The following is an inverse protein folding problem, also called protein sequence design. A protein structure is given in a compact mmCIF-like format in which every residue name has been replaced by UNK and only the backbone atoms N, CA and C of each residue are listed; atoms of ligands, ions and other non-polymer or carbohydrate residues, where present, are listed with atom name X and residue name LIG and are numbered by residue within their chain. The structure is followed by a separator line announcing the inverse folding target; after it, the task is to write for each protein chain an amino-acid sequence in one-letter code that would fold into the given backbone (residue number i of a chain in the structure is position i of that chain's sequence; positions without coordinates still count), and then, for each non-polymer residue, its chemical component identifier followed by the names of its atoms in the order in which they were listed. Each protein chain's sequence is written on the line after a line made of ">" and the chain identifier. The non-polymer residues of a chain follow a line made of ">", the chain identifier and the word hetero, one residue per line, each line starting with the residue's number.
data_IF_445203440157
#
_entry.id   IF_445203440157
#
_cell.length_a   1.000
_cell.length_b   1.000
_cell.length_c   1.000
_cell.angle_alpha   90.00
_cell.angle_beta   90.00
_cell.angle_gamma   90.00
#
_symmetry.space_group_name_H-M   'P 1'
#
loop_
_entity.id
_entity.type
_entity.pdbx_description
1 polymer ?
#
# COMPACT_ATOMS: atom_id res chain seq x y z
N UNK A 1 -17.40 -6.29 7.66
CA UNK A 1 -16.77 -5.41 7.64
C UNK A 1 -15.62 -5.88 8.61
N UNK A 2 -14.08 -5.34 8.15
CA UNK A 2 -12.83 -5.86 8.91
C UNK A 2 -12.55 -4.52 8.93
N UNK A 3 -12.54 -3.53 10.52
CA UNK A 3 -12.51 -2.52 10.20
C UNK A 3 -10.93 -2.55 10.55
N UNK A 4 -10.51 -3.33 11.38
CA UNK A 4 -8.68 -3.54 11.40
C UNK A 4 -7.93 -3.63 10.56
N UNK A 5 -8.31 -4.52 9.19
CA UNK A 5 -7.55 -4.34 8.03
C UNK A 5 -7.19 -2.82 7.66
N UNK A 6 -8.30 -2.51 7.31
CA UNK A 6 -8.53 -0.72 6.94
C UNK A 6 -7.94 -0.01 7.19
N UNK A 7 -8.01 -0.21 8.60
CA UNK A 7 -7.06 0.84 9.46
C UNK A 7 -5.18 0.71 9.70
N UNK A 8 -4.95 -0.68 9.29
CA UNK A 8 -3.82 -1.43 8.90
C UNK A 8 -2.80 -0.79 8.08
N UNK A 9 -4.00 -0.76 6.89
CA UNK A 9 -3.59 -0.28 5.51
C UNK A 9 -3.58 1.14 5.19
N UNK A 10 -4.10 1.70 5.70
CA UNK A 10 -4.31 3.44 6.31
C UNK A 10 -2.84 3.74 6.78
N UNK A 11 -2.32 3.02 7.94
CA UNK A 11 -1.43 3.36 8.18
C UNK A 11 -0.24 2.97 7.49
N UNK A 12 -0.31 1.78 7.22
CA UNK A 12 1.05 1.35 6.40
C UNK A 12 1.17 2.27 5.27
N UNK A 13 -0.07 2.97 4.63
CA UNK A 13 0.24 3.93 3.35
C UNK A 13 0.35 5.25 3.43
N UNK A 14 0.38 5.69 4.81
CA UNK A 14 0.95 7.09 5.06
C UNK A 14 2.35 6.86 5.65
N UNK A 15 2.71 6.13 6.06
CA UNK A 15 4.24 5.42 6.20
C UNK A 15 4.78 5.37 5.41
N UNK A 16 4.22 4.34 4.14
CA UNK A 16 5.03 4.53 2.41
C UNK A 16 4.94 5.51 2.61
N UNK A 17 4.00 6.51 1.85
CA UNK A 17 4.61 8.16 1.46
C UNK A 17 5.37 8.86 2.05
N UNK A 18 5.82 8.67 3.38
CA UNK A 18 6.43 9.33 4.08
C UNK A 18 8.02 9.04 3.49
N UNK A 19 7.77 7.51 3.69
CA UNK A 19 9.42 6.78 3.46
C UNK A 19 9.49 7.23 1.95
N UNK A 20 8.81 7.20 1.08
CA UNK A 20 9.58 7.65 -0.48
C UNK A 20 9.76 8.94 -0.37
N UNK A 21 8.94 10.12 0.47
CA UNK A 21 9.36 11.36 0.31
C UNK A 21 10.71 12.11 0.62
N UNK A 22 11.06 11.09 2.09
CA UNK A 22 12.22 11.14 2.54
C UNK A 22 13.34 10.35 1.68
N UNK A 23 13.32 9.84 0.65
CA UNK A 23 14.20 8.94 0.17
C UNK A 23 14.60 10.19 -1.08
N UNK A 24 13.59 11.12 -0.90
CA UNK A 24 13.83 12.65 -2.49
C UNK A 24 13.43 11.98 -3.50
N UNK A 25 12.26 10.58 -3.72
CA UNK A 25 11.42 10.75 -5.15
C UNK A 25 11.23 11.71 -5.54
N UNK A 26 11.27 11.73 -6.72
CA UNK A 26 10.19 12.62 -7.58
C UNK A 26 8.45 12.47 -7.53
N UNK A 27 8.18 13.63 -7.71
CA UNK A 27 6.30 13.50 -7.22
C UNK A 27 6.06 12.60 -8.38
N UNK A 28 6.12 12.31 -9.48
CA UNK A 28 5.58 11.84 -10.39
C UNK A 28 5.97 10.02 -10.18
N UNK A 29 7.31 10.18 -9.29
CA UNK A 29 7.55 8.52 -9.06
C UNK A 29 6.34 8.08 -7.67
N UNK A 30 6.38 9.36 -6.72
CA UNK A 30 5.43 9.10 -5.63
C UNK A 30 4.35 8.70 -6.00
N UNK A 31 3.58 9.06 -6.85
CA UNK A 31 2.52 9.36 -7.50
C UNK A 31 2.14 7.51 -7.99
N UNK A 32 3.27 7.42 -8.58
CA UNK A 32 2.79 6.33 -9.62
C UNK A 32 2.81 4.99 -8.34
N UNK A 33 4.06 4.80 -7.19
CA UNK A 33 4.03 4.02 -6.73
C UNK A 33 2.37 4.05 -5.46
N UNK A 34 2.05 5.07 -5.12
CA UNK A 34 1.17 5.41 -3.99
C UNK A 34 -0.39 4.64 -4.97
N UNK A 35 -0.37 4.89 -6.57
CA UNK A 35 -1.41 4.36 -7.22
C UNK A 35 -1.14 2.97 -7.35
N UNK A 36 -0.32 2.25 -7.60
CA UNK A 36 0.14 0.93 -7.11
C UNK A 36 -0.53 0.18 -6.10
N UNK A 37 0.03 0.79 -4.98
CA UNK A 37 -0.37 0.04 -3.55
C UNK A 37 -1.57 0.28 -3.57
N UNK A 38 -2.26 1.08 -3.80
CA UNK A 38 -3.87 1.48 -3.71
C UNK A 38 -4.89 0.46 -4.50
N UNK A 39 -4.05 0.02 -5.83
CA UNK A 39 -5.21 -1.15 -6.58
C UNK A 39 -4.41 -2.12 -6.00
N UNK A 40 -3.02 -2.71 -5.88
CA UNK A 40 -3.04 -4.16 -4.88
C UNK A 40 -4.07 -4.06 -3.69
N UNK A 41 -4.14 -3.08 -3.29
CA UNK A 41 -4.79 -2.86 -1.58
C UNK A 41 -6.45 -3.04 -2.01
N UNK A 42 -7.09 -2.21 -3.04
CA UNK A 42 -8.37 -2.61 -3.46
C UNK A 42 -8.25 -4.31 -3.54
N UNK A 43 -7.76 -5.00 -4.94
CA UNK A 43 -7.63 -6.09 -4.87
C UNK A 43 -7.97 -7.06 -3.86
N UNK A 44 -7.16 -6.85 -2.82
CA UNK A 44 -6.62 -7.79 -1.82
C UNK A 44 -7.38 -7.95 -0.24
N UNK A 45 -8.67 -6.83 -0.63
CA UNK A 45 -9.94 -6.16 0.15
C UNK A 45 -8.69 -5.43 1.75
N UNK A 46 -7.57 -4.83 1.40
CA UNK A 46 -6.81 -4.02 2.02
C UNK A 46 -5.78 -5.49 2.23
N UNK A 47 -5.63 -6.30 3.00
CA UNK A 47 -4.95 -7.17 3.65
C UNK A 47 -3.73 -7.68 2.36
N UNK A 48 -2.63 -6.66 2.40
CA UNK A 48 -1.86 -6.79 1.40
C UNK A 48 -0.58 -7.45 2.33
N UNK A 49 -0.39 -7.40 3.84
CA UNK A 49 0.31 -7.88 5.24
C UNK A 49 0.16 -9.17 5.20
N UNK A 50 0.04 -10.42 4.91
CA UNK A 50 -0.03 -11.88 4.93
C UNK A 50 -0.43 -12.52 3.45
N UNK A 51 0.45 -11.71 2.16
CA UNK A 51 -0.26 -12.69 1.04
C UNK A 51 0.74 -13.91 0.98
N UNK A 52 0.06 -15.00 0.66
CA UNK A 52 0.89 -15.81 0.09
C UNK A 52 1.14 -15.75 -1.15
N UNK A 53 2.50 -16.92 -1.62
CA UNK A 53 3.12 -17.05 -3.11
C UNK A 53 1.76 -17.62 -3.93
N UNK A 54 1.16 -18.30 -3.70
CA UNK A 54 -0.35 -19.06 -4.19
C UNK A 54 -1.17 -17.63 -5.44
N UNK A 55 -1.23 -16.78 -4.17
CA UNK A 55 -1.96 -15.40 -4.81
C UNK A 55 -1.09 -14.16 -5.27
N UNK A 56 -0.16 -14.54 -5.32
CA UNK A 56 1.03 -13.91 -6.49
C UNK A 56 1.30 -14.40 -7.88
N UNK A 57 0.45 -15.52 -8.06
CA UNK A 57 0.87 -16.05 -9.62
C UNK A 57 -0.49 -16.62 -9.82
#
# INVERSE_FOLDING_TARGET
>A
MTPASDANFKHNYQTHLKHLRLKGLQPKTIDAYARAIRRVGAYFDYRIDDLSDAQLT
#
